data_IF_122316501712
#
_entry.id   IF_122316501712
#
_cell.length_a   1.000
_cell.length_b   1.000
_cell.length_c   1.000
_cell.angle_alpha   90.00
_cell.angle_beta   90.00
_cell.angle_gamma   90.00
#
_symmetry.space_group_name_H-M   'P 1'
#
loop_
_entity.id
_entity.type
_entity.pdbx_description
1 polymer ?
#
# COMPACT_ATOMS: atom_id res chain seq x y z
N UNK A 1 -35.39 47.24 36.38
CA UNK A 1 -35.47 46.33 35.65
C UNK A 1 -34.05 45.40 35.23
N UNK A 2 -34.58 44.21 35.10
CA UNK A 2 -33.95 43.68 35.35
C UNK A 2 -33.36 42.39 34.15
N UNK A 3 -32.19 42.62 33.44
CA UNK A 3 -31.69 41.79 32.70
C UNK A 3 -30.68 40.82 32.81
N UNK A 4 -31.56 39.30 32.69
CA UNK A 4 -30.49 38.12 32.73
C UNK A 4 -29.68 38.06 31.58
N UNK A 5 -28.53 38.69 31.33
CA UNK A 5 -27.78 37.90 30.35
C UNK A 5 -26.90 36.64 30.07
N UNK A 6 -27.89 36.05 29.62
CA UNK A 6 -27.54 34.28 29.60
C UNK A 6 -26.31 34.21 28.93
N UNK A 7 -25.56 33.58 29.47
CA UNK A 7 -23.83 33.39 28.88
C UNK A 7 -24.60 31.96 28.06
N UNK A 8 -23.74 31.69 26.67
CA UNK A 8 -23.93 30.27 26.10
C UNK A 8 -23.49 28.97 26.58
N UNK A 9 -24.25 28.35 27.03
CA UNK A 9 -23.35 27.03 28.03
C UNK A 9 -22.24 26.37 26.53
N UNK A 10 -21.03 26.60 26.66
CA UNK A 10 -20.05 25.88 26.20
C UNK A 10 -20.13 24.84 26.97
N UNK A 11 -21.39 23.92 26.40
CA UNK A 11 -20.86 22.26 26.27
C UNK A 11 -19.96 21.91 25.59
N UNK A 12 -18.56 21.87 25.76
CA UNK A 12 -17.43 21.49 25.25
C UNK A 12 -17.86 19.66 24.92
N UNK A 13 -18.58 19.39 24.13
CA UNK A 13 -19.14 17.81 23.80
C UNK A 13 -17.38 17.33 23.08
N UNK A 14 -16.63 17.28 24.06
CA UNK A 14 -15.19 16.49 24.40
C UNK A 14 -15.94 14.97 23.82
N UNK A 15 -16.46 14.17 22.50
CA UNK A 15 -16.53 13.63 22.45
C UNK A 15 -15.18 12.58 22.16
N UNK A 16 -14.36 12.24 23.01
CA UNK A 16 -12.92 11.50 23.25
C UNK A 16 -12.99 10.77 22.04
N UNK A 17 -12.59 11.37 20.83
CA UNK A 17 -11.78 10.41 19.64
C UNK A 17 -11.05 9.24 20.07
N UNK A 18 -11.25 8.43 20.89
CA UNK A 18 -10.34 7.10 21.35
C UNK A 18 -10.74 6.08 20.72
N UNK A 19 -11.21 6.23 19.68
CA UNK A 19 -11.47 4.88 18.84
C UNK A 19 -10.66 4.59 17.66
N UNK A 20 -9.08 4.66 18.01
CA UNK A 20 -8.47 4.27 16.66
C UNK A 20 -9.37 2.65 16.61
N UNK A 21 -9.65 3.38 15.21
CA UNK A 21 -9.83 1.73 15.14
C UNK A 21 -8.59 0.26 15.39
N UNK A 22 -9.03 0.07 16.21
CA UNK A 22 -8.00 -1.04 16.43
C UNK A 22 -9.20 -2.84 15.64
N UNK A 23 -8.56 -2.94 14.27
CA UNK A 23 -9.40 -3.38 13.56
C UNK A 23 -9.63 -4.85 14.29
N UNK A 24 -11.06 -5.44 14.08
CA UNK A 24 -11.64 -6.69 14.50
C UNK A 24 -10.55 -7.24 14.75
N UNK A 25 -10.88 -8.50 15.90
CA UNK A 25 -9.37 -9.69 15.71
C UNK A 25 -9.51 -10.37 13.92
N UNK A 26 -10.68 -10.46 13.73
CA UNK A 26 -11.15 -11.27 12.60
C UNK A 26 -10.54 -10.66 11.44
N UNK A 27 -10.31 -9.27 11.12
CA UNK A 27 -9.92 -8.36 10.34
C UNK A 27 -8.09 -8.01 10.15
N UNK A 28 -7.81 -8.05 11.70
CA UNK A 28 -6.70 -8.38 11.73
C UNK A 28 -5.92 -9.89 11.58
N UNK A 29 -6.37 -10.93 12.24
CA UNK A 29 -5.99 -12.48 11.08
C UNK A 29 -5.92 -12.34 10.11
N UNK A 30 -7.10 -11.99 9.17
CA UNK A 30 -7.01 -11.84 7.63
C UNK A 30 -5.97 -10.99 7.13
N UNK A 31 -5.55 -9.68 7.88
CA UNK A 31 -4.49 -8.97 7.02
C UNK A 31 -3.31 -9.84 7.54
N UNK A 32 -2.86 -10.61 8.46
CA UNK A 32 -1.83 -11.12 8.81
C UNK A 32 -1.92 -12.61 7.76
N UNK A 33 -2.81 -13.19 7.19
CA UNK A 33 -2.91 -14.18 6.13
C UNK A 33 -2.37 -13.98 4.91
N UNK A 34 -3.24 -12.90 4.48
CA UNK A 34 -2.99 -12.19 3.39
C UNK A 34 -1.06 -11.10 3.10
N UNK A 35 -0.64 -10.56 4.23
CA UNK A 35 0.67 -10.70 4.45
C UNK A 35 1.80 -11.79 4.39
N UNK A 36 1.56 -13.11 4.92
CA UNK A 36 1.97 -14.35 4.33
C UNK A 36 1.71 -14.58 3.56
N UNK A 37 1.01 -14.52 2.24
CA UNK A 37 0.54 -15.40 1.29
C UNK A 37 1.23 -14.16 0.28
N UNK A 38 1.71 -13.15 0.09
CA UNK A 38 2.19 -11.82 -0.33
C UNK A 38 3.57 -12.14 0.07
N UNK A 39 4.45 -12.50 1.05
CA UNK A 39 5.38 -12.54 1.36
C UNK A 39 6.32 -13.75 0.61
N UNK A 40 5.30 -15.31 0.46
CA UNK A 40 5.40 -16.27 -0.07
C UNK A 40 5.86 -15.92 -1.41
N UNK A 41 5.07 -15.39 -2.16
CA UNK A 41 4.70 -15.01 -3.53
C UNK A 41 5.87 -14.25 -3.78
N UNK A 42 6.02 -13.11 -3.01
CA UNK A 42 7.48 -11.98 -3.13
C UNK A 42 8.75 -13.16 -3.41
N UNK A 43 8.58 -13.76 -2.54
CA UNK A 43 9.87 -14.50 -2.32
C UNK A 43 10.12 -15.90 -3.47
N UNK A 44 9.12 -16.37 -3.73
CA UNK A 44 8.86 -17.21 -5.41
C UNK A 44 9.74 -16.66 -5.74
N UNK A 45 8.97 -15.08 -6.35
CA UNK A 45 9.25 -14.33 -7.68
C UNK A 45 10.46 -13.89 -7.60
N UNK A 46 10.94 -13.61 -6.51
CA UNK A 46 13.02 -13.14 -6.13
C UNK A 46 13.79 -14.27 -7.02
N UNK A 47 12.81 -15.57 -6.23
CA UNK A 47 13.78 -16.48 -6.81
C UNK A 47 14.11 -17.22 -8.52
N UNK A 48 12.51 -16.56 -8.91
CA UNK A 48 12.82 -17.05 -10.52
C UNK A 48 13.53 -16.45 -11.57
N UNK A 49 13.66 -15.35 -10.84
CA UNK A 49 14.99 -14.23 -11.77
C UNK A 49 14.12 -13.50 -12.79
N UNK A 50 12.66 -13.31 -12.66
CA UNK A 50 12.09 -12.33 -13.42
C UNK A 50 11.90 -11.28 -12.81
N UNK A 51 12.49 -10.74 -11.28
CA UNK A 51 11.93 -10.06 -10.72
C UNK A 51 13.36 -9.39 -10.05
N UNK A 52 13.43 -7.92 -10.80
CA UNK A 52 14.28 -6.68 -10.67
C UNK A 52 14.59 -5.98 -9.66
N UNK A 53 13.36 -5.95 -8.58
CA UNK A 53 13.77 -5.06 -7.66
C UNK A 53 13.05 -3.84 -8.37
N UNK A 54 13.63 -2.50 -7.39
CA UNK A 54 13.30 -1.12 -7.43
C UNK A 54 14.03 -0.57 -8.48
N UNK A 55 13.29 -0.59 -10.28
CA UNK A 55 13.84 0.12 -11.26
C UNK A 55 12.77 1.37 -11.75
N UNK A 56 13.57 2.06 -12.07
CA UNK A 56 12.72 3.43 -12.79
C UNK A 56 12.36 2.88 -14.38
N UNK A 57 10.90 3.25 -14.73
CA UNK A 57 10.76 2.94 -16.70
C UNK A 57 11.64 3.00 -17.38
N UNK A 58 12.76 3.79 -17.26
CA UNK A 58 14.18 3.82 -18.27
C UNK A 58 15.15 2.72 -17.93
N UNK A 59 15.26 2.39 -16.89
CA UNK A 59 15.68 1.00 -16.36
C UNK A 59 15.61 -0.20 -16.83
N UNK A 60 14.55 -0.54 -16.89
CA UNK A 60 13.89 -1.69 -17.38
C UNK A 60 13.66 -2.14 -18.75
N UNK A 61 13.17 -0.90 -19.32
CA UNK A 61 13.57 -0.51 -20.74
C UNK A 61 15.34 -0.54 -21.34
N UNK A 62 16.43 -0.58 -20.63
CA UNK A 62 17.46 -1.04 -20.92
C UNK A 62 17.71 -2.40 -21.05
N UNK A 63 17.25 -2.91 -19.46
CA UNK A 63 17.41 -4.41 -19.30
C UNK A 63 17.12 -4.94 -20.85
N UNK A 64 15.98 -4.74 -20.96
CA UNK A 64 14.62 -5.29 -22.61
C UNK A 64 15.77 -4.97 -23.91
N UNK A 65 16.73 -3.64 -23.70
CA UNK A 65 16.79 -3.21 -25.19
C UNK A 65 17.72 -4.60 -26.06
N UNK A 66 18.61 -4.86 -24.77
CA UNK A 66 19.91 -6.08 -25.40
C UNK A 66 19.10 -7.78 -25.21
N UNK A 67 17.99 -8.07 -25.02
CA UNK A 67 17.21 -9.04 -24.49
C UNK A 67 16.53 -9.55 -26.26
N UNK A 68 16.28 -11.00 -26.36
CA UNK A 68 15.07 -11.61 -27.56
C UNK A 68 13.69 -11.04 -26.99
N UNK A 69 13.29 -10.84 -28.28
CA UNK A 69 11.71 -10.33 -28.56
C UNK A 69 10.87 -11.76 -27.32
N UNK A 70 10.52 -10.80 -27.18
CA UNK A 70 9.52 -11.74 -26.06
C UNK A 70 9.22 -12.09 -24.52
N UNK A 71 10.70 -11.36 -24.35
CA UNK A 71 11.19 -11.33 -23.14
C UNK A 71 10.36 -9.68 -22.49
N UNK A 72 10.17 -10.54 -21.02
CA UNK A 72 9.64 -9.11 -20.24
C UNK A 72 10.87 -9.62 -18.30
N UNK A 73 9.58 -8.62 -17.99
CA UNK A 73 10.76 -8.59 -16.31
C UNK A 73 9.34 -7.95 -15.72
N UNK A 74 9.64 -7.82 -14.28
CA UNK A 74 8.89 -7.64 -13.18
C UNK A 74 9.57 -6.51 -12.35
N UNK A 75 9.25 -5.35 -12.33
CA UNK A 75 9.94 -4.47 -11.06
C UNK A 75 9.16 -3.95 -10.02
N UNK A 76 9.15 -3.12 -9.31
CA UNK A 76 8.13 -2.29 -8.05
C UNK A 76 7.61 -1.13 -8.80
N UNK A 77 6.19 -1.36 -9.06
CA UNK A 77 5.40 0.14 -9.18
C UNK A 77 5.64 1.55 -8.48
N UNK A 78 5.94 2.40 -8.92
CA UNK A 78 6.28 3.77 -8.37
C UNK A 78 4.73 4.68 -8.49
N UNK A 79 3.50 3.69 -8.87
CA UNK A 79 2.42 4.18 -9.07
C UNK A 79 1.56 3.16 -7.57
N UNK A 80 1.01 4.35 -7.16
CA UNK A 80 -0.02 3.68 -5.58
C UNK A 80 -1.11 3.41 -6.69
N UNK A 81 -1.72 1.88 -5.49
CA UNK A 81 -2.58 0.97 -6.06
C UNK A 81 -1.74 0.08 -6.87
N UNK A 82 -0.47 -0.11 -6.84
CA UNK A 82 -0.19 -1.15 -7.68
C UNK A 82 1.44 -1.62 -6.79
N UNK A 83 1.48 -2.65 -6.69
CA UNK A 83 2.72 -3.51 -6.37
C UNK A 83 4.22 -3.53 -7.67
N UNK A 84 3.31 -3.98 -8.78
CA UNK A 84 4.52 -4.72 -9.87
C UNK A 84 3.89 -4.27 -11.03
N UNK A 85 4.58 -4.14 -11.95
CA UNK A 85 4.19 -3.40 -13.05
C UNK A 85 5.07 -4.60 -14.15
N UNK A 86 4.81 -5.25 -15.20
CA UNK A 86 4.99 -5.68 -16.11
C UNK A 86 6.03 -4.79 -17.46
N UNK A 87 7.02 -5.50 -17.78
CA UNK A 87 7.31 -4.63 -18.85
C UNK A 87 8.40 -5.67 -19.39
N UNK A 88 7.55 -5.30 -21.54
CA UNK A 88 8.07 -6.14 -22.59
C UNK A 88 8.44 -5.17 -23.68
N UNK A 89 9.37 -5.99 -24.32
CA UNK A 89 10.00 -5.00 -25.58
C UNK A 89 8.88 -5.02 -26.94
#
# INVERSE_FOLDING_TARGET
MNIPTSAPDKSLNAIRLKDCKLASPRIESRLREDAARLQRAMSHLQESGWYWGPLTATQAKQVLIEAPEGTFLLWYSSYQGYLLTLCED
#
